data_IF_198603236811
#
_entry.id   IF_198603236811
#
_cell.length_a   1.000
_cell.length_b   1.000
_cell.length_c   1.000
_cell.angle_alpha   90.00
_cell.angle_beta   90.00
_cell.angle_gamma   90.00
#
_symmetry.space_group_name_H-M   'P 1'
#
loop_
_entity.id
_entity.type
_entity.pdbx_description
1 polymer ?
#
# COMPACT_ATOMS: atom_id res chain seq x y z
N UNK A 1 -16.10 -36.33 17.23
CA UNK A 1 -15.35 -34.94 17.31
C UNK A 1 -15.63 -33.97 16.13
N UNK A 2 -15.93 -32.78 16.41
CA UNK A 2 -15.80 -31.67 15.57
C UNK A 2 -14.42 -31.19 15.30
N UNK A 3 -14.29 -32.02 14.20
CA UNK A 3 -12.81 -31.28 14.20
C UNK A 3 -12.75 -29.80 12.82
N UNK A 4 -13.65 -29.13 13.24
CA UNK A 4 -13.81 -28.26 12.19
C UNK A 4 -13.03 -27.08 13.27
N UNK A 5 -11.80 -27.09 12.78
CA UNK A 5 -11.17 -25.85 14.29
C UNK A 5 -11.98 -24.38 13.58
N UNK A 6 -11.66 -23.45 14.62
CA UNK A 6 -12.51 -22.08 14.76
C UNK A 6 -12.32 -21.59 13.49
N UNK A 7 -13.33 -20.82 13.13
CA UNK A 7 -13.95 -20.38 11.74
C UNK A 7 -13.36 -19.24 11.80
N UNK A 8 -12.04 -18.89 10.92
CA UNK A 8 -12.07 -17.19 10.64
C UNK A 8 -13.34 -16.77 9.34
N UNK A 9 -13.96 -15.85 9.90
CA UNK A 9 -15.32 -15.55 9.26
C UNK A 9 -14.60 -14.14 8.65
N UNK A 10 -14.48 -14.42 6.96
CA UNK A 10 -13.67 -12.84 5.91
C UNK A 10 -15.28 -12.23 5.26
N UNK A 11 -15.24 -11.24 4.96
CA UNK A 11 -16.08 -10.02 4.67
C UNK A 11 -15.10 -9.25 3.93
N UNK A 12 -15.50 -8.70 3.41
CA UNK A 12 -15.33 -7.28 2.08
C UNK A 12 -16.38 -6.25 2.18
N UNK A 13 -15.67 -5.09 2.85
CA UNK A 13 -16.04 -3.78 2.91
C UNK A 13 -15.86 -2.90 2.00
N UNK A 14 -17.09 -1.91 1.56
CA UNK A 14 -16.92 -1.19 0.54
C UNK A 14 -16.26 0.18 0.46
N UNK A 15 -16.20 0.38 2.00
CA UNK A 15 -15.16 1.38 2.19
C UNK A 15 -14.30 1.05 3.12
N UNK A 16 -13.54 1.89 3.79
CA UNK A 16 -12.72 2.82 5.37
C UNK A 16 -13.50 2.73 6.64
N UNK A 17 -14.76 3.97 5.89
CA UNK A 17 -15.50 3.95 6.95
C UNK A 17 -16.21 2.91 7.11
N UNK A 18 -16.95 1.98 6.64
CA UNK A 18 -17.40 0.78 7.06
C UNK A 18 -16.87 -0.08 8.04
N UNK A 19 -15.52 0.16 8.63
CA UNK A 19 -14.91 -0.26 9.50
C UNK A 19 -14.29 0.65 10.78
N UNK A 20 -14.49 0.14 12.06
CA UNK A 20 -14.18 0.83 13.34
C UNK A 20 -12.88 1.00 12.69
N UNK A 21 -12.37 2.40 12.95
CA UNK A 21 -11.03 2.93 13.07
C UNK A 21 -10.16 2.42 14.00
N UNK A 22 -10.68 2.03 15.60
CA UNK A 22 -9.81 1.41 16.14
C UNK A 22 -10.01 0.00 16.07
N UNK A 23 -10.15 -0.80 15.37
CA UNK A 23 -10.03 -2.05 14.84
C UNK A 23 -9.10 -2.20 13.37
N UNK A 24 -9.16 -1.19 12.88
CA UNK A 24 -7.80 -1.17 11.48
C UNK A 24 -7.13 -0.61 12.51
N UNK A 25 -7.02 0.25 13.29
CA UNK A 25 -5.59 0.83 13.86
C UNK A 25 -4.62 -0.46 14.33
N UNK A 26 -5.73 -0.94 15.33
CA UNK A 26 -5.25 -2.00 16.14
C UNK A 26 -4.49 -3.10 15.20
N UNK A 27 -4.85 -3.09 13.43
CA UNK A 27 -3.91 -4.50 13.04
C UNK A 27 -3.38 -3.82 11.91
N UNK A 28 -2.97 -2.77 11.75
CA UNK A 28 -2.07 -1.77 11.05
C UNK A 28 -1.24 -1.41 12.19
N UNK A 29 -1.19 -1.10 13.09
CA UNK A 29 -0.21 -0.59 14.00
C UNK A 29 0.34 0.57 14.10
N UNK A 30 1.69 1.31 13.97
CA UNK A 30 1.88 2.55 14.17
C UNK A 30 3.21 2.81 13.02
N UNK A 31 3.56 1.70 12.30
CA UNK A 31 4.60 1.87 12.02
C UNK A 31 4.71 2.13 10.51
N UNK A 32 3.44 1.88 9.96
CA UNK A 32 3.28 2.70 8.45
C UNK A 32 1.98 3.88 8.27
N UNK A 33 2.49 4.53 8.10
CA UNK A 33 1.32 5.68 8.21
C UNK A 33 0.29 5.37 7.00
N UNK A 34 1.14 5.05 5.62
CA UNK A 34 0.37 4.61 4.59
C UNK A 34 -0.47 3.60 4.53
N UNK A 35 -0.75 3.18 6.03
CA UNK A 35 -1.82 2.26 6.07
C UNK A 35 -2.74 2.21 7.58
N UNK A 36 -2.70 3.47 7.36
CA UNK A 36 -3.27 4.04 9.22
C UNK A 36 -4.94 4.04 8.51
N UNK A 37 -5.81 3.69 9.44
CA UNK A 37 -6.83 4.76 8.99
C UNK A 37 -7.23 6.06 8.28
N UNK A 38 -6.72 6.54 8.94
CA UNK A 38 -6.85 7.96 8.65
C UNK A 38 -6.50 8.31 7.48
N UNK A 39 -4.85 8.15 6.70
CA UNK A 39 -4.64 8.28 5.26
C UNK A 39 -5.34 7.47 4.46
N UNK A 40 -5.95 6.37 4.43
CA UNK A 40 -6.91 5.56 3.63
C UNK A 40 -8.53 6.50 3.50
N UNK A 41 -8.49 7.06 4.79
CA UNK A 41 -10.21 7.60 4.75
C UNK A 41 -9.88 8.86 4.30
N UNK A 42 -8.55 9.77 4.26
CA UNK A 42 -8.69 11.17 3.85
C UNK A 42 -8.34 10.73 2.36
N UNK A 43 -8.37 9.69 1.82
CA UNK A 43 -8.07 9.37 0.24
C UNK A 43 -9.32 8.96 -0.48
N UNK A 44 -10.02 8.65 0.43
CA UNK A 44 -11.28 8.25 0.14
C UNK A 44 -12.56 8.90 0.57
N UNK A 45 -12.26 9.82 1.51
CA UNK A 45 -12.56 11.60 1.51
C UNK A 45 -12.69 12.56 0.86
N UNK A 46 -11.68 12.61 0.20
CA UNK A 46 -10.89 13.98 -0.99
C UNK A 46 -11.67 13.14 -2.34
N UNK A 47 -12.01 11.89 -2.76
CA UNK A 47 -12.38 11.69 -3.92
C UNK A 47 -10.87 11.29 -4.78
N UNK A 48 -10.03 11.33 -3.89
CA UNK A 48 -8.59 11.06 -4.50
C UNK A 48 -8.71 8.97 -4.66
N UNK A 49 -9.10 8.13 -4.20
CA UNK A 49 -9.79 7.23 -4.59
C UNK A 49 -11.12 7.02 -4.58
N UNK A 50 -11.29 6.64 -6.19
CA UNK A 50 -13.37 7.20 -6.43
C UNK A 50 -13.47 6.11 -7.59
N UNK A 51 -13.85 5.50 -7.69
CA UNK A 51 -14.62 4.85 -9.15
C UNK A 51 -13.92 5.95 -10.48
N UNK A 52 -14.15 7.06 -10.71
CA UNK A 52 -14.20 7.69 -10.95
C UNK A 52 -12.45 7.74 -11.68
N UNK A 53 -11.79 7.62 -10.71
CA UNK A 53 -10.53 7.86 -10.49
C UNK A 53 -9.60 6.07 -10.76
N UNK A 54 -10.62 5.42 -10.84
CA UNK A 54 -10.31 3.97 -11.71
C UNK A 54 -10.40 3.29 -10.04
N UNK A 55 -10.46 3.43 -9.17
CA UNK A 55 -10.17 3.26 -7.60
C UNK A 55 -11.43 2.61 -7.03
N UNK A 56 -12.23 1.54 -6.80
CA UNK A 56 -13.70 0.92 -6.02
C UNK A 56 -12.78 0.32 -5.00
N UNK A 57 -12.78 1.04 -3.88
CA UNK A 57 -12.45 0.12 -2.70
C UNK A 57 -13.01 -1.06 -2.39
N UNK A 58 -12.23 -2.20 -2.23
CA UNK A 58 -12.96 -3.64 -1.24
C UNK A 58 -12.01 -4.53 -0.64
N UNK A 59 -12.24 -3.51 0.90
CA UNK A 59 -10.94 -4.20 1.86
C UNK A 59 -11.58 -5.45 2.32
N UNK A 60 -10.94 -6.25 2.42
CA UNK A 60 -10.48 -7.33 3.23
C UNK A 60 -10.66 -7.60 4.63
N UNK A 61 -11.50 -7.85 5.65
CA UNK A 61 -11.56 -8.08 7.01
C UNK A 61 -11.65 -9.39 7.67
N UNK A 62 -11.16 -9.69 8.29
CA UNK A 62 -11.13 -11.20 8.62
C UNK A 62 -11.48 -10.93 10.32
N UNK A 63 -12.72 -11.49 10.89
CA UNK A 63 -12.81 -11.69 12.34
C UNK A 63 -12.61 -13.25 13.01
N UNK A 64 -11.94 -13.06 13.78
CA UNK A 64 -11.93 -14.28 14.96
C UNK A 64 -13.08 -14.98 15.34
N UNK A 65 -13.22 -16.11 15.62
CA UNK A 65 -14.24 -17.08 16.37
C UNK A 65 -15.11 -16.03 17.61
N UNK A 66 -14.47 -15.34 18.16
CA UNK A 66 -15.17 -13.96 18.92
C UNK A 66 -15.93 -12.79 18.67
N UNK A 67 -15.60 -13.15 17.21
CA UNK A 67 -16.02 -11.54 16.35
C UNK A 67 -15.42 -10.54 16.39
N UNK A 68 -14.28 -10.64 17.31
CA UNK A 68 -12.91 -9.62 16.81
C UNK A 68 -12.75 -9.79 16.03
N UNK A 69 -12.48 -8.39 14.95
CA UNK A 69 -11.60 -7.98 13.79
C UNK A 69 -10.49 -8.37 13.90
N UNK A 70 -10.02 -9.50 13.75
CA UNK A 70 -8.74 -9.77 14.24
C UNK A 70 -7.47 -9.59 12.69
N UNK A 71 -7.75 -9.41 11.82
CA UNK A 71 -6.94 -9.23 10.44
C UNK A 71 -7.53 -7.84 9.18
N UNK A 72 -6.95 -7.33 8.55
CA UNK A 72 -7.15 -6.02 7.65
C UNK A 72 -6.23 -6.20 6.23
N UNK A 73 -7.26 -6.19 5.20
CA UNK A 73 -6.03 -5.86 4.30
C UNK A 73 -6.87 -4.51 3.14
N UNK A 74 -5.89 -3.65 2.75
CA UNK A 74 -6.42 -2.72 1.78
C UNK A 74 -6.53 -2.96 0.37
N UNK A 75 -8.40 -3.41 -0.34
CA UNK A 75 -7.78 -4.20 -1.31
C UNK A 75 -9.12 -2.76 -2.15
N UNK A 76 -8.41 -3.19 -3.77
CA UNK A 76 -9.29 -2.32 -4.29
C UNK A 76 -9.26 -3.00 -5.90
N UNK A 77 -11.04 -3.10 -6.34
CA UNK A 77 -10.74 -3.21 -7.85
C UNK A 77 -10.10 -2.06 -8.34
N UNK A 78 -9.97 -2.56 -9.60
CA UNK A 78 -9.27 -1.33 -10.31
C UNK A 78 -9.46 -1.36 -11.97
N UNK A 79 -9.29 -0.15 -12.18
CA UNK A 79 -10.07 -0.11 -13.75
C UNK A 79 -8.82 0.33 -14.97
N UNK A 80 -7.34 0.77 -14.00
CA UNK A 80 -6.30 1.08 -15.05
C UNK A 80 -5.55 0.84 -13.67
N UNK A 81 -3.85 0.95 -14.53
CA UNK A 81 -2.78 0.87 -13.97
C UNK A 81 -2.02 2.50 -12.98
N UNK A 82 -2.73 3.31 -13.30
CA UNK A 82 -2.80 4.59 -13.12
C UNK A 82 -2.49 4.99 -11.38
N UNK A 83 -1.57 5.78 -10.25
CA UNK A 83 -1.50 5.66 -9.42
C UNK A 83 -0.91 4.23 -8.35
N UNK A 84 -0.87 2.84 -8.70
CA UNK A 84 -0.01 1.90 -8.61
C UNK A 84 1.53 2.13 -8.10
N UNK A 85 1.70 3.03 -9.21
CA UNK A 85 3.34 2.85 -9.23
C UNK A 85 4.17 1.45 -9.71
N UNK A 86 3.08 0.55 -10.09
CA UNK A 86 2.96 -0.54 -11.08
C UNK A 86 2.61 -0.68 -11.90
N UNK A 87 2.96 -0.28 -13.52
CA UNK A 87 2.86 -0.03 -14.74
C UNK A 87 2.69 -1.49 -15.39
N UNK A 88 1.70 -2.08 -15.83
CA UNK A 88 1.07 -3.23 -16.20
C UNK A 88 0.94 -3.26 -17.95
N UNK A 89 1.20 -1.87 -18.45
CA UNK A 89 0.88 -1.43 -19.94
C UNK A 89 1.02 -2.76 -20.71
N UNK A 90 2.45 -3.08 -20.27
CA UNK A 90 2.49 -4.55 -21.38
C UNK A 90 2.15 -6.00 -21.21
N UNK A 91 1.92 -5.98 -19.87
CA UNK A 91 0.70 -7.15 -19.81
C UNK A 91 -0.39 -6.56 -20.11
N UNK A 92 -0.95 -5.93 -19.78
CA UNK A 92 -2.40 -5.69 -20.44
C UNK A 92 -2.40 -5.78 -21.82
N UNK A 93 -2.02 -5.31 -22.51
CA UNK A 93 -1.35 -4.52 -24.06
C UNK A 93 -1.82 -6.60 -24.85
N UNK A 94 -0.64 -7.53 -23.89
CA UNK A 94 -0.31 -8.93 -24.47
C UNK A 94 -1.71 -9.67 -23.84
N UNK A 95 -2.42 -9.67 -22.93
CA UNK A 95 -3.93 -9.86 -22.70
C UNK A 95 -4.75 -9.63 -23.29
N UNK A 96 -4.89 -8.63 -23.89
CA UNK A 96 -5.99 -7.76 -25.13
C UNK A 96 -5.98 -8.37 -26.28
N UNK A 97 -4.61 -8.45 -26.35
CA UNK A 97 -4.27 -8.65 -27.84
C UNK A 97 -4.57 -10.81 -27.99
N UNK A 98 -4.22 -11.14 -26.60
CA UNK A 98 -4.57 -12.38 -26.93
C UNK A 98 -6.20 -12.70 -26.48
N UNK A 99 -7.07 -11.42 -26.64
CA UNK A 99 -8.41 -11.38 -26.33
C UNK A 99 -9.10 -11.57 -25.36
N UNK A 100 -8.37 -11.43 -24.16
CA UNK A 100 -8.90 -11.30 -22.82
C UNK A 100 -8.95 -9.79 -22.02
N UNK A 101 -9.99 -9.85 -20.99
CA UNK A 101 -10.21 -8.56 -20.78
C UNK A 101 -8.97 -8.43 -19.48
N UNK A 102 -7.95 -6.94 -19.31
CA UNK A 102 -7.28 -7.24 -18.50
C UNK A 102 -7.92 -6.41 -17.41
N UNK A 103 -8.85 -5.86 -17.48
CA UNK A 103 -9.09 -4.66 -16.27
C UNK A 103 -10.63 -5.21 -16.17
N UNK A 104 -11.33 -4.86 -15.46
CA UNK A 104 -10.92 -5.03 -13.61
C UNK A 104 -9.98 -6.09 -13.01
N UNK A 105 -9.17 -5.53 -12.32
CA UNK A 105 -8.30 -6.12 -11.36
C UNK A 105 -8.10 -6.00 -10.33
N UNK A 106 -8.20 -7.27 -9.40
CA UNK A 106 -7.84 -6.39 -7.71
C UNK A 106 -6.24 -6.10 -7.72
N UNK A 107 -6.30 -5.50 -6.62
CA UNK A 107 -5.17 -4.40 -6.20
C UNK A 107 -5.11 -4.55 -4.55
N UNK A 108 -3.98 -5.57 -4.24
CA UNK A 108 -4.17 -5.36 -2.55
C UNK A 108 -2.57 -4.01 -2.54
N UNK A 109 -3.00 -3.05 -1.68
CA UNK A 109 -1.91 -1.71 -2.57
C UNK A 109 -2.28 -1.00 -1.41
N UNK A 110 -1.38 0.29 -1.14
CA UNK A 110 -1.79 1.51 -0.26
C UNK A 110 -1.49 2.28 -1.77
N UNK A 111 -2.89 3.01 -1.85
CA UNK A 111 -2.68 3.99 -3.17
C UNK A 111 -1.79 4.67 -3.51
N UNK A 112 -1.65 5.34 -4.19
CA UNK A 112 -0.23 6.71 -5.24
C UNK A 112 1.11 6.46 -4.01
N UNK A 113 1.08 5.03 -3.10
CA UNK A 113 2.48 5.19 -2.57
C UNK A 113 2.97 3.87 -2.33
N UNK A 114 4.31 4.38 -3.62
CA UNK A 114 5.03 3.03 -3.79
C UNK A 114 6.38 2.72 -2.64
N UNK A 115 5.60 2.48 -1.54
CA UNK A 115 6.26 2.32 -0.41
C UNK A 115 6.15 0.65 0.15
N UNK A 116 7.47 0.09 0.82
CA UNK A 116 7.24 -1.31 0.67
C UNK A 116 6.94 -0.96 2.23
N UNK A 117 5.70 -2.24 2.29
CA UNK A 117 5.36 -1.69 4.22
C UNK A 117 4.15 -3.11 3.68
N UNK A 118 3.72 -3.59 4.94
CA UNK A 118 2.54 -4.58 5.55
C UNK A 118 1.15 -4.69 4.34
N UNK A 119 0.81 -5.07 3.99
CA UNK A 119 -0.59 -5.41 3.42
C UNK A 119 -1.36 -6.10 3.95
N UNK A 120 -1.16 -7.06 4.51
CA UNK A 120 -1.62 -8.30 5.31
C UNK A 120 -1.51 -7.95 6.96
N UNK A 121 -2.63 -7.09 7.40
CA UNK A 121 -2.34 -6.46 8.41
C UNK A 121 -3.21 -7.29 9.77
N UNK A 122 -2.52 -7.75 10.43
CA UNK A 122 -3.06 -9.22 11.42
C UNK A 122 -2.81 -8.31 13.06
N UNK A 123 -3.22 -8.51 13.79
CA UNK A 123 -3.44 -7.95 14.87
C UNK A 123 -2.38 -8.44 15.35
N UNK A 124 -1.83 -8.40 16.39
CA UNK A 124 -0.29 -8.99 17.24
C UNK A 124 -0.98 -10.01 18.13
N UNK A 125 -2.07 -10.59 18.43
CA UNK A 125 -2.55 -10.95 19.52
C UNK A 125 -2.88 -12.48 19.55
N UNK A 126 -2.94 -12.67 17.76
CA UNK A 126 -3.63 -13.73 16.99
C UNK A 126 -2.46 -14.27 16.14
N UNK A 127 -2.58 -15.52 15.97
CA UNK A 127 -1.87 -16.16 14.80
C UNK A 127 -1.81 -15.29 13.54
N UNK A 128 -0.53 -14.82 13.39
CA UNK A 128 -0.63 -14.27 12.06
C UNK A 128 -0.36 -14.67 11.07
N UNK A 129 0.07 -15.45 10.89
CA UNK A 129 0.45 -17.12 9.86
C UNK A 129 -1.22 -17.08 9.29
N UNK A 130 -2.23 -17.44 10.24
CA UNK A 130 -3.30 -18.24 9.98
C UNK A 130 -3.95 -17.14 9.80
N UNK A 131 -3.80 -15.97 10.37
CA UNK A 131 -4.92 -14.92 9.34
C UNK A 131 -4.20 -14.15 7.96
N UNK A 132 -3.14 -13.83 8.10
CA UNK A 132 -2.68 -13.63 6.86
C UNK A 132 -2.90 -14.53 5.85
N UNK A 133 -3.10 -15.96 5.74
CA UNK A 133 -3.40 -16.94 4.76
C UNK A 133 -5.18 -16.89 4.96
N UNK A 134 -6.12 -16.33 5.59
CA UNK A 134 -7.09 -16.34 5.14
C UNK A 134 -7.67 -14.77 4.45
N UNK A 135 -6.74 -14.18 4.85
CA UNK A 135 -6.61 -12.77 3.68
C UNK A 135 -6.40 -13.30 2.57
N UNK A 136 -5.52 -13.76 2.15
CA UNK A 136 -4.69 -14.18 1.29
C UNK A 136 -5.42 -14.84 0.36
N UNK A 137 -6.14 -16.06 1.03
CA UNK A 137 -7.11 -17.12 0.64
C UNK A 137 -8.52 -16.62 0.05
N UNK A 138 -9.12 -15.24 0.36
CA UNK A 138 -10.46 -14.70 0.53
C UNK A 138 -9.95 -13.58 -0.76
N UNK A 139 -8.75 -13.42 -1.02
CA UNK A 139 -8.62 -12.45 -2.25
C UNK A 139 -8.44 -13.46 -3.35
N UNK A 140 -7.69 -14.91 -3.40
CA UNK A 140 -7.93 -15.71 -4.70
C UNK A 140 -9.01 -15.91 -4.88
N UNK A 141 -9.82 -16.35 -3.51
CA UNK A 141 -11.05 -16.83 -3.88
C UNK A 141 -12.41 -15.29 -4.60
N UNK A 142 -11.88 -14.31 -4.27
CA UNK A 142 -12.79 -13.14 -4.78
C UNK A 142 -12.33 -13.42 -6.08
N UNK A 143 -11.36 -13.38 -7.14
CA UNK A 143 -10.81 -13.41 -8.08
C UNK A 143 -11.23 -14.40 -8.53
N UNK A 144 -11.49 -15.94 -7.92
CA UNK A 144 -11.99 -16.69 -9.00
C UNK A 144 -13.80 -16.32 -9.02
N UNK A 145 -14.48 -15.80 -7.89
CA UNK A 145 -15.94 -15.43 -8.00
C UNK A 145 -16.15 -14.36 -8.57
N UNK A 146 -15.56 -13.37 -9.19
CA UNK A 146 -15.96 -12.13 -9.34
C UNK A 146 -15.63 -11.98 -10.40
N UNK A 147 -14.99 -12.74 -11.72
CA UNK A 147 -14.86 -12.45 -13.01
C UNK A 147 -13.90 -11.36 -13.46
N UNK A 148 -12.86 -10.97 -12.38
CA UNK A 148 -11.70 -10.28 -12.26
C UNK A 148 -10.71 -10.47 -13.47
N UNK A 149 -9.80 -10.08 -13.71
CA UNK A 149 -8.54 -11.12 -14.50
C UNK A 149 -7.40 -11.32 -13.90
N UNK A 150 -7.09 -10.54 -12.42
CA UNK A 150 -6.12 -11.40 -11.29
C UNK A 150 -6.12 -10.63 -10.46
N UNK A 151 -5.47 -10.83 -9.27
CA UNK A 151 -4.53 -10.29 -8.13
C UNK A 151 -3.41 -9.96 -7.93
N UNK A 152 -3.20 -8.16 -7.89
CA UNK A 152 -2.10 -8.08 -7.46
C UNK A 152 -1.85 -7.72 -6.37
N UNK A 153 -0.45 -8.02 -5.65
CA UNK A 153 -0.22 -7.00 -3.89
C UNK A 153 0.94 -6.51 -4.27
N UNK A 154 0.58 -5.38 -3.87
CA UNK A 154 2.09 -4.35 -3.97
C UNK A 154 3.16 -3.84 -3.12
N UNK A 155 4.03 -4.13 -3.50
CA UNK A 155 5.26 -3.10 -2.18
C UNK A 155 5.32 -4.30 -1.03
N UNK A 156 4.58 -5.15 -0.76
CA UNK A 156 4.91 -6.36 0.34
C UNK A 156 6.28 -6.46 1.12
N UNK A 157 6.18 -6.57 2.19
CA UNK A 157 7.65 -6.99 2.91
C UNK A 157 7.97 -8.02 2.02
N UNK A 158 9.28 -8.29 2.77
CA UNK A 158 10.11 -9.93 2.27
C UNK A 158 9.35 -11.16 2.36
N UNK A 159 9.02 -11.03 4.03
CA UNK A 159 8.01 -12.00 4.19
C UNK A 159 6.34 -12.36 4.12
N UNK A 160 5.88 -11.55 3.69
CA UNK A 160 4.87 -11.44 2.69
C UNK A 160 4.28 -12.17 1.34
N UNK A 161 6.27 -10.99 0.41
CA UNK A 161 6.49 -11.57 -0.83
C UNK A 161 6.57 -12.78 -0.80
N UNK A 162 7.38 -13.92 0.52
CA UNK A 162 7.50 -14.58 -0.02
C UNK A 162 6.02 -16.19 0.49
N UNK A 163 5.80 -15.36 1.59
CA UNK A 163 4.31 -16.20 1.86
C UNK A 163 3.47 -16.26 0.85
N UNK A 164 3.29 -15.39 -0.08
CA UNK A 164 2.01 -14.93 -1.07
C UNK A 164 2.30 -16.28 -2.33
N UNK A 165 3.40 -16.29 -2.27
CA UNK A 165 4.28 -17.07 -3.49
C UNK A 165 3.93 -18.36 -3.25
N UNK A 166 3.37 -19.31 -1.98
CA UNK A 166 3.35 -20.60 -1.86
C UNK A 166 1.76 -20.87 -2.01
N UNK A 167 0.68 -19.62 -2.33
CA UNK A 167 -0.12 -19.46 -2.80
C UNK A 167 -0.48 -19.45 -3.87
N UNK A 168 0.49 -19.31 -4.98
CA UNK A 168 0.88 -19.89 -6.74
C UNK A 168 1.02 -17.88 -6.92
N UNK A 169 0.87 -17.07 -6.08
CA UNK A 169 1.13 -15.58 -6.89
C UNK A 169 2.58 -15.43 -7.76
N UNK A 170 2.40 -14.94 -8.96
CA UNK A 170 4.00 -15.18 -9.43
C UNK A 170 4.62 -13.52 -8.89
N UNK A 171 5.79 -13.95 -8.24
CA UNK A 171 6.58 -13.05 -7.67
C UNK A 171 7.55 -12.09 -8.62
N UNK A 172 7.06 -10.87 -8.51
CA UNK A 172 7.70 -10.16 -9.55
C UNK A 172 8.80 -9.22 -8.69
N UNK A 173 9.89 -8.45 -9.13
CA UNK A 173 10.36 -7.97 -8.40
C UNK A 173 10.91 -6.66 -9.42
N UNK A 174 11.33 -5.67 -8.22
CA UNK A 174 11.44 -3.88 -8.96
C UNK A 174 12.49 -3.45 -8.05
N UNK A 175 13.33 -2.36 -9.01
CA UNK A 175 14.19 -1.84 -8.34
C UNK A 175 13.93 -0.41 -8.02
N UNK A 176 14.19 -0.59 -6.29
CA UNK A 176 14.11 1.58 -5.68
C UNK A 176 15.39 2.11 -5.33
N UNK A 177 15.64 2.99 -5.27
CA UNK A 177 16.92 3.80 -4.93
C UNK A 177 16.23 4.72 -3.82
N UNK A 178 16.59 4.23 -2.78
CA UNK A 178 16.50 5.00 -1.15
C UNK A 178 17.69 5.85 -0.89
N UNK A 179 17.80 6.80 -0.54
CA UNK A 179 18.28 8.11 0.04
C UNK A 179 18.40 7.63 1.37
N UNK A 180 18.75 7.14 2.60
CA UNK A 180 19.67 7.14 3.88
C UNK A 180 19.86 7.69 4.32
N UNK A 181 19.91 8.41 5.27
CA UNK A 181 20.67 9.46 5.99
C UNK A 181 21.48 8.88 6.85
N UNK A 182 23.04 9.17 6.49
CA UNK A 182 24.21 8.20 7.43
C UNK A 182 24.87 8.98 8.77
N UNK A 183 23.82 9.63 9.17
CA UNK A 183 23.88 10.20 10.61
C UNK A 183 24.56 11.81 9.96
N UNK A 184 23.89 12.51 8.98
CA UNK A 184 24.52 13.70 8.65
C UNK A 184 23.61 14.71 9.51
N UNK A 185 23.38 15.81 10.35
CA UNK A 185 23.36 16.81 10.95
C UNK A 185 22.97 18.16 10.12
N UNK A 186 23.89 18.41 9.43
CA UNK A 186 23.73 19.44 8.41
C UNK A 186 23.99 18.75 6.85
N UNK A 187 23.14 19.67 5.94
CA UNK A 187 22.95 19.67 4.36
C UNK A 187 24.52 19.81 4.09
N UNK A 188 25.70 20.11 4.78
CA UNK A 188 27.10 20.44 3.98
C UNK A 188 27.15 18.91 4.87
N UNK A 189 27.32 18.08 5.58
CA UNK A 189 27.43 16.77 5.93
C UNK A 189 27.35 16.04 4.59
N UNK A 190 25.99 15.93 4.09
CA UNK A 190 25.67 15.50 2.79
C UNK A 190 26.60 15.73 1.58
N UNK A 191 26.79 17.06 1.47
CA UNK A 191 27.41 17.55 0.29
C UNK A 191 28.86 16.98 0.41
N UNK A 192 29.67 16.86 1.71
CA UNK A 192 30.65 16.20 1.83
C UNK A 192 31.22 15.03 1.06
N UNK A 193 30.20 14.08 0.91
CA UNK A 193 30.11 13.26 0.66
C UNK A 193 29.93 12.80 -0.69
N UNK A 194 29.81 14.31 -1.41
CA UNK A 194 29.86 13.70 -3.16
C UNK A 194 31.62 14.85 -3.71
N UNK A 195 31.67 14.45 -5.02
CA UNK A 195 32.60 14.81 -5.63
C UNK A 195 32.94 16.00 -5.32
N UNK A 196 33.69 16.88 -5.84
CA UNK A 196 33.63 18.61 -5.62
C UNK A 196 33.12 19.26 -6.87
N UNK A 197 33.03 18.67 -7.77
CA UNK A 197 32.20 18.97 -9.13
C UNK A 197 30.54 18.93 -8.55
N UNK A 198 30.02 17.89 -7.79
CA UNK A 198 28.74 18.08 -8.06
C UNK A 198 28.06 18.59 -6.40
N UNK A 199 29.15 18.74 -5.69
CA UNK A 199 28.92 19.67 -4.36
C UNK A 199 29.28 21.18 -4.88
N UNK A 200 30.11 21.64 -5.70
CA UNK A 200 29.72 23.05 -6.37
C UNK A 200 28.85 23.30 -6.72
N UNK A 201 28.52 22.56 -7.73
CA UNK A 201 27.29 22.73 -8.35
C UNK A 201 26.01 22.66 -7.73
N UNK A 202 25.54 21.62 -6.54
CA UNK A 202 24.43 21.62 -5.83
C UNK A 202 24.18 23.21 -4.88
N UNK A 203 25.76 23.58 -4.36
CA UNK A 203 25.89 24.77 -3.91
C UNK A 203 25.20 26.23 -4.48
N UNK A 204 25.99 25.98 -5.44
CA UNK A 204 25.60 27.27 -6.92
C UNK A 204 24.14 27.56 -7.28
N UNK A 205 23.50 26.04 -7.05
CA UNK A 205 22.10 26.08 -7.62
C UNK A 205 21.29 26.58 -6.11
N UNK A 206 21.79 26.41 -5.11
CA UNK A 206 20.72 26.53 -3.79
C UNK A 206 21.23 27.86 -3.25
N UNK A 207 22.36 28.34 -3.94
CA UNK A 207 22.64 30.04 -3.78
C UNK A 207 21.73 30.63 -4.55
N UNK A 208 21.48 30.32 -6.37
CA UNK A 208 20.61 31.00 -6.94
C UNK A 208 19.08 31.28 -6.41
N UNK A 209 18.69 30.14 -5.37
CA UNK A 209 17.47 30.10 -5.14
C UNK A 209 17.10 31.51 -4.18
N UNK A 210 18.15 31.37 -3.44
CA UNK A 210 18.49 32.29 -1.92
C UNK A 210 18.32 33.69 -2.94
N UNK A 211 19.54 34.20 -3.40
CA UNK A 211 19.59 35.23 -4.53
C UNK A 211 18.08 35.68 -4.81
N UNK A 212 17.24 35.30 -5.14
CA UNK A 212 15.59 35.54 -5.53
C UNK A 212 14.86 35.95 -4.35
N UNK A 213 15.29 36.06 -3.46
CA UNK A 213 14.63 36.30 -1.82
C UNK A 213 13.30 34.86 -1.96
N UNK A 214 13.69 33.90 -2.35
CA UNK A 214 12.86 32.79 -2.05
C UNK A 214 13.21 32.10 -0.52
N UNK A 215 12.35 31.91 -0.04
CA UNK A 215 11.95 31.65 1.49
C UNK A 215 11.50 29.84 1.66
N UNK A 216 11.93 29.27 2.15
CA UNK A 216 11.17 27.92 2.57
C UNK A 216 11.22 27.99 4.08
N UNK A 217 9.89 27.43 4.15
CA UNK A 217 9.01 27.30 5.46
C UNK A 217 8.81 25.90 5.88
N UNK A 218 8.99 24.98 7.08
CA UNK A 218 8.62 23.83 7.40
C UNK A 218 7.46 24.49 8.26
N UNK A 219 6.10 23.88 8.14
CA UNK A 219 4.81 23.67 9.09
C UNK A 219 4.64 22.22 9.21
N UNK A 220 4.25 22.16 10.37
CA UNK A 220 3.58 20.75 10.93
C UNK A 220 2.36 21.05 11.80
N UNK A 221 1.21 20.55 11.73
CA UNK A 221 0.29 20.62 12.98
C UNK A 221 -0.64 21.52 13.02
N UNK A 222 -0.36 22.40 14.12
CA UNK A 222 -0.94 23.52 14.18
C UNK A 222 -0.35 24.51 13.29
N UNK A 223 0.55 24.66 12.74
CA UNK A 223 1.26 25.68 12.06
C UNK A 223 0.27 25.27 10.28
N UNK A 224 -0.18 24.66 10.01
CA UNK A 224 -0.68 24.61 8.88
C UNK A 224 -2.24 24.85 8.92
N UNK A 225 -2.46 26.19 8.56
CA UNK A 225 -3.18 27.54 8.37
C UNK A 225 -3.53 27.75 7.36
N UNK A 226 -4.75 27.76 7.16
CA UNK A 226 -5.05 28.34 5.59
C UNK A 226 -4.44 30.37 5.70
#
# INVERSE_FOLDING_TARGET
MDESGPIIEVRIQERIADIPKADWDACAGQDNPFTSYDFLSALEESGSVDVAEGWLPRHVVAHAPDGVLAAVAPLYLKGHSQGEYVFDHGWAQAWERAGGDYYPKLVCATPFTPATGRRLLVRPEVDQEQYEAALISAMLQLVDNSGVSSLHINFLTKGEWDRTAEYGLIQRTGQQYHWENKGYQAFDDFLAQLSSRKRKNIRKEREAVAAQGVKMHILTGDDLKE
#
